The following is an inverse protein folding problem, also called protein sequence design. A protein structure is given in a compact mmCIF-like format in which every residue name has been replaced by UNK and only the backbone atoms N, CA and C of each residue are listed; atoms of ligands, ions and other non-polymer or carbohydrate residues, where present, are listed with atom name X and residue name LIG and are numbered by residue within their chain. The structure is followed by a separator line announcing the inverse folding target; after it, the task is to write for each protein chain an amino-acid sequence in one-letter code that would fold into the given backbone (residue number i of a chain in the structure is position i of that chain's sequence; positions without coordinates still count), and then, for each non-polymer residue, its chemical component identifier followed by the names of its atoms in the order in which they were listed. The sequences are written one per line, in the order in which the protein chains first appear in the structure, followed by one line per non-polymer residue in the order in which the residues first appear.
data_IF_800483975229
#
_entry.id   IF_800483975229
#
_cell.length_a   1.000
_cell.length_b   1.000
_cell.length_c   1.000
_cell.angle_alpha   90.00
_cell.angle_beta   90.00
_cell.angle_gamma   90.00
#
_symmetry.space_group_name_H-M   'P 1'
#
loop_
_entity.id
_entity.type
_entity.pdbx_description
1 polymer ?
#
# COMPACT_ATOMS: atom_id res chain seq x y z
N UNK A 1 -10.04 -14.82 58.76
CA UNK A 1 -8.75 -14.65 58.21
C UNK A 1 -8.66 -13.80 57.10
N UNK A 2 -7.82 -13.66 57.28
CA UNK A 2 -7.07 -11.66 56.40
C UNK A 2 -6.75 -12.65 55.41
N UNK A 3 -7.46 -11.93 53.74
CA UNK A 3 -7.03 -12.16 52.23
C UNK A 3 -6.83 -11.34 51.95
N UNK A 4 -5.57 -11.16 52.25
CA UNK A 4 -4.46 -9.65 51.21
C UNK A 4 -4.46 -10.24 49.87
N UNK A 5 -5.10 -10.40 49.23
CA UNK A 5 -4.67 -10.44 47.60
C UNK A 5 -4.51 -9.83 46.66
N UNK A 6 -3.38 -8.83 46.37
CA UNK A 6 -3.17 -7.98 45.41
C UNK A 6 -3.46 -8.80 44.38
N UNK A 7 -4.38 -8.25 43.12
CA UNK A 7 -4.90 -8.66 42.10
C UNK A 7 -3.47 -7.93 41.01
N UNK A 8 -2.69 -7.68 40.49
CA UNK A 8 -1.90 -6.87 39.48
C UNK A 8 -2.39 -7.24 38.05
N UNK A 9 -3.49 -6.83 37.33
CA UNK A 9 -3.89 -7.08 36.64
C UNK A 9 -2.96 -6.00 35.10
N UNK A 10 -2.23 -6.21 34.52
CA UNK A 10 -1.28 -5.42 34.01
C UNK A 10 -2.31 -5.34 32.57
N UNK A 11 -2.74 -4.17 32.07
CA UNK A 11 -3.81 -4.46 30.65
C UNK A 11 -2.79 -3.41 29.81
N UNK A 12 -2.16 -4.19 28.70
CA UNK A 12 -1.46 -3.15 27.80
C UNK A 12 -2.54 -2.38 26.74
N UNK A 13 -2.22 -1.26 27.25
CA UNK A 13 -2.74 -0.06 26.27
C UNK A 13 -2.50 -0.12 25.20
N UNK A 14 -2.79 -0.85 23.88
CA UNK A 14 -2.04 -0.90 22.73
C UNK A 14 -2.33 0.52 21.59
N UNK A 15 -2.11 1.96 21.67
CA UNK A 15 -2.35 2.43 21.29
C UNK A 15 -2.63 2.07 19.58
N UNK A 16 -3.55 1.85 18.81
CA UNK A 16 -3.48 1.46 17.37
C UNK A 16 -2.92 2.48 16.53
N UNK A 17 -1.87 1.91 16.17
CA UNK A 17 -0.96 2.42 15.04
C UNK A 17 -1.78 3.11 13.94
N UNK A 18 -1.94 3.64 13.14
CA UNK A 18 -2.91 4.07 12.54
C UNK A 18 -1.88 3.41 11.21
N UNK A 19 -2.76 2.58 10.61
CA UNK A 19 -1.83 1.97 9.37
C UNK A 19 -2.56 2.71 7.91
N UNK A 20 -1.14 2.96 7.60
CA UNK A 20 -1.56 3.84 5.97
C UNK A 20 -1.23 3.00 4.80
N UNK A 21 -1.59 3.04 3.55
CA UNK A 21 -1.15 2.97 2.70
C UNK A 21 -0.36 4.17 2.02
N UNK A 22 0.96 4.23 0.86
CA UNK A 22 1.41 4.97 0.41
C UNK A 22 2.04 4.48 -0.73
N UNK A 23 1.95 5.12 -1.94
CA UNK A 23 2.80 5.31 -2.93
C UNK A 23 3.75 5.01 -3.13
N UNK A 24 5.10 4.64 -3.98
CA UNK A 24 6.06 5.23 -3.91
C UNK A 24 6.12 5.78 -4.80
N UNK A 25 5.28 6.76 -5.55
CA UNK A 25 5.86 7.37 -6.47
C UNK A 25 3.94 7.92 -6.65
N UNK A 26 3.48 9.68 -6.68
CA UNK A 26 2.22 9.61 -7.34
C UNK A 26 1.77 10.54 -8.17
N UNK A 27 3.49 10.36 -9.28
CA UNK A 27 3.54 11.11 -10.51
C UNK A 27 4.36 10.28 -11.20
N UNK A 28 4.86 9.31 -12.53
CA UNK A 28 5.64 8.67 -13.16
C UNK A 28 5.22 9.19 -14.74
N UNK A 29 6.32 9.62 -14.88
CA UNK A 29 6.71 10.14 -16.82
C UNK A 29 7.53 9.12 -16.97
N UNK A 30 6.79 8.23 -18.30
CA UNK A 30 7.18 7.58 -18.98
C UNK A 30 7.19 7.45 -20.63
N UNK A 31 8.19 7.38 -21.04
CA UNK A 31 8.07 7.35 -22.71
C UNK A 31 7.45 5.92 -23.12
N UNK A 32 6.84 6.00 -24.13
CA UNK A 32 6.12 4.46 -24.80
C UNK A 32 6.83 4.02 -24.86
N UNK A 33 6.93 2.50 -23.97
CA UNK A 33 7.49 1.06 -24.10
C UNK A 33 8.68 1.33 -22.59
N UNK A 34 8.60 2.15 -22.18
CA UNK A 34 9.81 2.15 -21.01
C UNK A 34 8.64 1.72 -19.55
N UNK A 35 9.19 1.02 -18.43
CA UNK A 35 8.49 0.41 -18.04
C UNK A 35 9.23 0.82 -16.39
N UNK A 36 8.15 0.71 -15.50
CA UNK A 36 8.66 1.26 -14.00
C UNK A 36 8.03 0.54 -12.92
N UNK A 37 8.55 0.01 -11.84
CA UNK A 37 8.06 -0.77 -10.71
C UNK A 37 7.79 0.45 -10.08
N UNK A 38 6.02 0.49 -9.31
CA UNK A 38 5.55 1.05 -8.47
C UNK A 38 5.38 0.02 -6.96
N UNK A 39 5.71 0.80 -6.34
CA UNK A 39 5.67 -0.13 -4.97
C UNK A 39 3.99 0.73 -3.83
N UNK A 40 3.75 -0.29 -2.87
CA UNK A 40 2.93 0.33 -2.19
C UNK A 40 3.79 0.01 -0.64
N UNK A 41 3.87 0.94 0.19
CA UNK A 41 4.38 0.63 1.18
C UNK A 41 3.29 0.71 2.30
N UNK A 42 3.36 -0.16 2.92
CA UNK A 42 2.63 -0.15 4.02
C UNK A 42 3.07 0.04 5.64
N UNK A 43 2.55 0.97 6.17
CA UNK A 43 2.85 1.31 7.45
C UNK A 43 1.48 1.00 8.82
N UNK A 44 2.14 -0.31 9.10
CA UNK A 44 1.31 -0.76 10.12
C UNK A 44 0.64 -2.12 10.24
N UNK A 45 -0.33 -2.93 10.43
CA UNK A 45 -0.35 -4.12 9.79
C UNK A 45 -1.45 -4.05 9.36
N UNK A 46 -1.75 -3.98 8.04
CA UNK A 46 -2.41 -3.94 6.63
C UNK A 46 -2.74 -5.32 6.36
N UNK A 47 -3.76 -6.22 6.52
CA UNK A 47 -3.84 -7.41 5.94
C UNK A 47 -4.63 -7.15 4.13
N UNK A 48 -4.50 -8.10 3.52
CA UNK A 48 -5.17 -8.30 2.14
C UNK A 48 -3.97 -7.80 0.85
N UNK A 49 -4.34 -8.77 -0.01
CA UNK A 49 -3.53 -8.41 -1.34
C UNK A 49 -3.64 -6.82 -1.92
N UNK A 50 -2.32 -6.81 -2.38
CA UNK A 50 -2.41 -5.23 -3.51
C UNK A 50 -3.19 -5.70 -5.16
N UNK A 51 -4.21 -5.16 -4.78
CA UNK A 51 -5.08 -5.35 -6.94
C UNK A 51 -4.66 -3.83 -6.87
N UNK A 52 -3.90 -4.19 -8.43
CA UNK A 52 -3.50 -2.70 -9.17
C UNK A 52 -4.71 -3.00 -10.14
N UNK A 53 -4.90 -1.47 -11.01
CA UNK A 53 -6.17 -1.38 -12.36
C UNK A 53 -5.77 -0.15 -12.82
N UNK A 54 -5.03 -0.19 -13.66
CA UNK A 54 -5.39 1.29 -14.96
C UNK A 54 -6.96 1.65 -15.60
N UNK A 55 -7.15 2.66 -15.36
CA UNK A 55 -8.69 3.30 -15.74
C UNK A 55 -8.67 3.21 -17.96
N UNK A 56 -7.13 2.98 -18.16
CA UNK A 56 -6.64 3.49 -19.55
C UNK A 56 -5.55 2.56 -19.62
N UNK A 57 -5.72 0.99 -20.07
CA UNK A 57 -4.48 0.35 -20.70
C UNK A 57 -4.20 0.66 -21.66
N UNK A 58 -4.36 1.32 -22.31
CA UNK A 58 -3.76 1.54 -23.77
C UNK A 58 -2.88 2.26 -23.26
N UNK A 59 -2.90 3.72 -22.45
CA UNK A 59 -1.75 4.58 -22.37
C UNK A 59 -0.49 3.91 -21.05
N UNK A 60 -1.37 3.25 -20.21
CA UNK A 60 -1.06 2.46 -19.15
C UNK A 60 -1.06 1.30 -18.87
N UNK A 61 -0.52 0.30 -18.67
CA UNK A 61 -0.76 -0.92 -18.19
C UNK A 61 -0.24 -1.22 -16.39
N UNK A 62 -0.50 -1.60 -15.56
CA UNK A 62 0.24 -2.30 -14.95
C UNK A 62 0.01 -3.64 -14.19
N UNK A 63 1.31 -4.25 -14.05
CA UNK A 63 1.15 -6.13 -13.64
C UNK A 63 1.02 -6.05 -12.24
N UNK A 64 0.58 -7.13 -12.04
CA UNK A 64 0.44 -7.98 -10.42
C UNK A 64 1.29 -7.57 -9.41
N UNK A 65 2.36 -7.47 -9.82
CA UNK A 65 3.41 -7.37 -9.59
C UNK A 65 4.10 -5.59 -9.23
N UNK A 66 2.93 -4.77 -9.45
CA UNK A 66 3.17 -2.95 -9.46
C UNK A 66 3.94 -3.00 -10.80
N UNK A 67 4.49 -3.68 -11.66
CA UNK A 67 5.16 -3.14 -12.93
C UNK A 67 4.01 -2.48 -13.88
N UNK A 68 4.33 -1.19 -14.20
CA UNK A 68 3.70 -0.26 -14.91
C UNK A 68 4.22 -0.03 -16.83
N UNK A 69 3.66 -0.56 -17.52
CA UNK A 69 4.34 -0.46 -18.73
C UNK A 69 3.77 0.84 -19.61
N UNK A 70 4.28 1.36 -19.95
CA UNK A 70 4.09 2.51 -20.95
C UNK A 70 3.72 1.93 -22.24
N UNK A 71 2.21 2.94 -22.73
CA UNK A 71 2.18 2.22 -24.06
C UNK A 71 1.55 3.34 -25.30
N UNK A 72 0.70 3.78 -25.21
CA UNK A 72 0.22 5.00 -26.32
C UNK A 72 0.57 6.50 -25.45
N UNK A 73 0.84 7.81 -26.33
CA UNK A 73 1.24 9.15 -25.45
C UNK A 73 -0.29 9.61 -24.76
N UNK A 74 -0.07 9.69 -23.32
CA UNK A 74 -1.36 10.28 -22.83
C UNK A 74 -1.17 10.32 -20.92
N UNK A 75 -2.46 10.41 -20.39
CA UNK A 75 -2.10 10.36 -19.34
C UNK A 75 -3.43 9.77 -18.62
N UNK A 76 -3.23 8.41 -17.71
CA UNK A 76 -3.75 7.69 -17.13
C UNK A 76 -4.01 7.83 -15.10
N UNK A 77 -4.92 6.84 -14.51
CA UNK A 77 -4.38 6.91 -13.42
C UNK A 77 -4.58 5.26 -13.13
N UNK A 78 -3.79 4.92 -12.91
CA UNK A 78 -3.37 3.48 -11.93
C UNK A 78 -3.57 3.50 -10.10
#
# INVERSE_FOLDING_TARGET
GNYTGTLEKSFVITVPVQASLQMSEDVILLAPGETQKLEVIRNGEIAGEIVWSSEDETVASIGTDGLVTAGEEGRTVI
#
